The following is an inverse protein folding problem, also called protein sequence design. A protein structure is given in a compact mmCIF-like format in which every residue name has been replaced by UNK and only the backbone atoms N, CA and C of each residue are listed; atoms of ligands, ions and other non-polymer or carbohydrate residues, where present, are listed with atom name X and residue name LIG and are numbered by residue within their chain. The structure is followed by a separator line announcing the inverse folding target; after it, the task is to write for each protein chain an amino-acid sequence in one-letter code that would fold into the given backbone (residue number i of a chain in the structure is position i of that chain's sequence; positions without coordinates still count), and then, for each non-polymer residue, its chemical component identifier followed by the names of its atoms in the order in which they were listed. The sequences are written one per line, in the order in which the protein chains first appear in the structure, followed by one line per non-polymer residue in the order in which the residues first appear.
data_IF_032883364154
#
_entry.id   IF_032883364154
#
_cell.length_a   1.000
_cell.length_b   1.000
_cell.length_c   1.000
_cell.angle_alpha   90.00
_cell.angle_beta   90.00
_cell.angle_gamma   90.00
#
_symmetry.space_group_name_H-M   'P 1'
#
loop_
_entity.id
_entity.type
_entity.pdbx_description
1 polymer ?
#
# COMPACT_ATOMS: atom_id res chain seq x y z
N UNK A 1 9.31 18.45 1.81
CA UNK A 1 9.94 17.83 0.95
C UNK A 1 9.34 16.25 0.72
N UNK A 2 7.97 16.30 0.48
CA UNK A 2 7.43 15.07 0.74
C UNK A 2 7.42 13.28 0.40
N UNK A 3 7.19 12.34 1.11
CA UNK A 3 7.32 10.79 0.99
C UNK A 3 6.44 10.68 -0.24
N UNK A 4 6.13 10.16 -0.96
CA UNK A 4 4.61 10.05 -1.86
C UNK A 4 4.43 11.27 -2.21
N UNK A 5 4.57 11.46 -3.05
CA UNK A 5 3.37 12.78 -3.83
C UNK A 5 3.29 11.96 -5.65
N UNK A 6 2.17 11.10 -5.67
CA UNK A 6 1.04 11.42 -6.70
C UNK A 6 0.21 11.30 -5.59
N UNK A 7 -1.07 12.19 -5.56
CA UNK A 7 -2.01 12.02 -5.13
C UNK A 7 -2.44 11.71 -3.21
N UNK A 8 -2.12 13.18 -2.64
CA UNK A 8 -3.35 13.18 -1.52
C UNK A 8 -2.38 12.70 -0.18
N UNK A 9 -1.69 11.82 0.10
CA UNK A 9 -1.78 10.60 1.28
C UNK A 9 0.02 10.29 1.66
N UNK A 10 0.07 11.25 3.53
CA UNK A 10 1.71 10.97 3.49
C UNK A 10 1.38 9.28 4.25
N UNK A 11 2.09 8.52 4.27
CA UNK A 11 2.41 7.28 4.50
C UNK A 11 3.86 7.25 4.27
N UNK A 12 4.24 6.76 5.82
CA UNK A 12 6.02 5.77 5.28
C UNK A 12 7.01 6.78 6.23
N UNK A 13 8.15 6.21 6.10
CA UNK A 13 9.48 7.01 6.32
C UNK A 13 10.06 7.11 5.20
N UNK A 14 10.14 8.69 5.33
CA UNK A 14 11.67 8.54 3.97
C UNK A 14 12.79 7.57 3.63
N UNK A 15 13.25 7.04 4.87
CA UNK A 15 14.37 6.17 4.75
C UNK A 15 13.56 5.01 3.99
N UNK A 16 12.41 4.48 4.39
CA UNK A 16 11.98 3.73 3.87
C UNK A 16 11.81 3.76 1.60
N UNK A 17 11.24 4.83 1.42
CA UNK A 17 10.80 5.29 0.48
C UNK A 17 11.88 6.02 -0.58
N UNK A 18 13.49 5.94 0.36
CA UNK A 18 14.70 5.86 -0.35
C UNK A 18 15.13 4.11 -1.02
N UNK A 19 14.51 3.42 0.32
CA UNK A 19 15.19 2.15 0.41
C UNK A 19 14.35 1.38 -1.17
N UNK A 20 13.15 1.51 -1.31
CA UNK A 20 12.42 1.36 -2.60
C UNK A 20 13.03 1.70 -3.51
N UNK A 21 13.16 2.68 -3.69
CA UNK A 21 13.37 3.52 -5.39
C UNK A 21 15.24 2.90 -5.16
N UNK A 22 15.90 3.21 -4.13
CA UNK A 22 17.59 2.42 -4.83
C UNK A 22 17.49 0.83 -4.93
N UNK A 23 16.28 0.02 -4.50
CA UNK A 23 16.49 -1.21 -4.55
C UNK A 23 14.99 -1.86 -6.04
N UNK A 24 14.33 -0.52 -6.65
CA UNK A 24 13.43 -1.26 -7.64
C UNK A 24 12.49 -2.02 -7.16
N UNK A 25 11.63 -2.75 -6.05
CA UNK A 25 11.12 -3.97 -6.04
C UNK A 25 9.54 -3.67 -7.02
N UNK A 26 9.03 -5.25 -7.70
CA UNK A 26 7.97 -4.48 -8.05
C UNK A 26 6.57 -4.63 -7.19
N UNK A 27 7.04 -5.31 -5.79
CA UNK A 27 5.67 -5.14 -4.77
C UNK A 27 6.50 -4.56 -3.88
N UNK A 28 5.87 -3.76 -3.24
CA UNK A 28 6.42 -3.43 -1.55
C UNK A 28 4.64 -3.88 -0.45
N UNK A 29 4.82 -5.02 0.54
CA UNK A 29 3.98 -4.78 1.29
C UNK A 29 4.27 -4.50 2.34
N UNK A 30 2.95 -3.58 3.09
CA UNK A 30 3.04 -3.09 4.05
C UNK A 30 2.06 -3.19 5.07
N UNK A 31 2.35 -3.84 6.48
CA UNK A 31 1.71 -4.34 7.26
C UNK A 31 1.63 -2.99 8.49
N UNK A 32 0.45 -3.21 9.33
CA UNK A 32 0.06 -2.46 10.68
C UNK A 32 -0.01 -0.61 10.78
N UNK A 33 -0.27 -0.89 8.86
CA UNK A 33 -0.70 0.62 8.70
C UNK A 33 -2.19 0.84 9.24
N UNK A 34 -2.72 0.75 10.49
CA UNK A 34 -4.08 1.56 10.74
C UNK A 34 -4.26 2.96 9.90
N UNK A 35 -3.06 3.54 9.62
CA UNK A 35 -3.34 5.09 9.41
C UNK A 35 -3.75 4.76 7.51
N UNK A 36 -3.10 3.96 6.85
CA UNK A 36 -2.96 4.16 5.81
C UNK A 36 -4.10 3.57 4.64
N UNK A 37 -4.89 2.83 5.07
CA UNK A 37 -6.49 2.89 4.78
C UNK A 37 -7.24 3.75 4.99
N UNK A 38 -7.22 4.41 6.22
CA UNK A 38 -8.01 5.37 6.62
C UNK A 38 -7.80 6.64 5.82
N UNK A 39 -6.19 6.99 5.69
CA UNK A 39 -5.93 8.43 4.62
C UNK A 39 -5.52 8.01 3.69
N UNK A 40 -5.80 6.50 2.92
CA UNK A 40 -5.85 6.45 1.38
C UNK A 40 -7.69 6.34 1.27
N UNK A 41 -8.57 6.66 2.00
CA UNK A 41 -10.10 6.72 1.92
C UNK A 41 -10.43 5.30 1.13
N UNK A 42 -9.80 4.22 1.52
CA UNK A 42 -10.85 2.68 1.08
C UNK A 42 -9.79 2.11 0.33
N UNK A 43 -8.65 2.94 -0.68
CA UNK A 43 -7.83 2.83 -1.35
C UNK A 43 -6.84 1.77 -0.63
N UNK A 44 -6.28 0.47 -1.45
CA UNK A 44 -5.07 -0.27 -0.71
C UNK A 44 -4.18 -0.18 -1.17
N UNK A 45 -3.75 0.65 -2.47
CA UNK A 45 -2.79 -0.08 -3.27
C UNK A 45 -2.40 1.77 -3.65
N UNK A 46 -0.74 2.19 -3.68
CA UNK A 46 -0.05 3.19 -3.87
C UNK A 46 1.65 3.22 -4.81
N UNK A 47 1.67 3.91 -5.33
CA UNK A 47 3.28 3.83 -5.90
C UNK A 47 4.38 4.73 -5.45
N UNK A 48 5.88 3.97 -5.14
CA UNK A 48 7.02 4.19 -5.08
C UNK A 48 7.55 4.49 -5.87
N UNK A 49 8.02 5.41 -6.48
CA UNK A 49 8.77 5.03 -8.32
C UNK A 49 8.40 4.10 -9.27
N UNK A 50 8.58 2.69 -9.73
CA UNK A 50 8.13 1.72 -10.06
C UNK A 50 7.48 0.74 -9.16
N UNK A 51 7.79 0.87 -7.96
CA UNK A 51 7.33 -0.27 -6.93
C UNK A 51 5.34 0.15 -6.76
N UNK A 52 5.00 -0.96 -7.03
CA UNK A 52 3.86 -1.22 -5.95
C UNK A 52 3.32 -1.39 -4.82
N UNK A 53 2.80 -0.32 -4.03
CA UNK A 53 2.71 -0.45 -2.56
C UNK A 53 1.29 -1.29 -2.07
N UNK A 54 1.48 -2.17 -1.36
CA UNK A 54 0.32 -2.46 -0.41
C UNK A 54 0.17 -2.29 1.10
N UNK A 55 -0.93 -1.58 1.49
CA UNK A 55 -1.59 -1.61 2.19
C UNK A 55 -2.96 -2.69 2.93
N UNK A 56 -2.45 -3.68 3.88
CA UNK A 56 -3.54 -4.22 4.24
C UNK A 56 -3.61 -3.73 6.01
N UNK A 57 -4.69 -3.16 6.19
CA UNK A 57 -5.44 -2.83 7.42
C UNK A 57 -7.29 -3.12 7.24
N UNK A 58 -7.39 -2.39 8.61
CA UNK A 58 -9.30 -2.32 8.30
C UNK A 58 -9.76 -1.83 7.57
N UNK A 59 -10.87 -2.21 6.85
CA UNK A 59 -11.48 -1.15 5.72
C UNK A 59 -12.40 -0.36 6.02
N UNK A 60 -13.27 -0.15 5.78
CA UNK A 60 -14.30 1.20 6.11
C UNK A 60 -15.15 0.27 7.02
N UNK A 61 -14.70 -1.10 7.21
CA UNK A 61 -15.67 -2.13 8.60
C UNK A 61 -14.35 -2.33 9.11
N UNK A 62 -14.43 -2.51 10.58
CA UNK A 62 -13.40 -3.31 11.20
C UNK A 62 -14.17 -4.85 11.20
N UNK A 63 -15.19 -5.17 11.43
CA UNK A 63 -15.96 -6.11 11.66
C UNK A 63 -15.86 -6.96 10.21
N UNK A 64 -15.19 -6.81 9.61
CA UNK A 64 -14.59 -7.58 8.42
C UNK A 64 -13.66 -8.00 7.76
N UNK A 65 -13.20 -9.14 7.86
CA UNK A 65 -11.98 -9.66 7.42
C UNK A 65 -11.51 -8.89 5.92
N UNK A 66 -10.44 -8.49 5.96
CA UNK A 66 -10.25 -7.41 4.31
C UNK A 66 -8.69 -8.12 4.23
N UNK A 67 -8.30 -8.44 3.11
CA UNK A 67 -7.21 -8.98 2.97
C UNK A 67 -7.05 -8.83 1.06
N UNK A 68 -5.69 -9.11 0.78
CA UNK A 68 -5.37 -8.87 -0.48
C UNK A 68 -4.68 -10.21 -1.20
N UNK A 69 -5.63 -10.38 -2.21
CA UNK A 69 -5.09 -11.67 -3.41
C UNK A 69 -3.81 -11.10 -4.24
N UNK A 70 -2.83 -11.38 -3.98
CA UNK A 70 -1.69 -11.74 -4.99
C UNK A 70 -1.41 -12.76 -5.57
N UNK A 71 -1.57 -12.19 -7.51
CA UNK A 71 -0.96 -13.07 -8.27
C UNK A 71 0.17 -12.52 -9.10
N UNK A 72 1.43 -13.45 -8.57
CA UNK A 72 2.60 -13.31 -9.12
C UNK A 72 2.89 -13.35 -10.05
N UNK A 73 2.37 -14.24 -10.99
CA UNK A 73 2.25 -14.66 -12.73
C UNK A 73 1.92 -13.50 -13.51
N UNK A 74 0.61 -12.93 -12.84
CA UNK A 74 -0.15 -12.14 -14.07
C UNK A 74 0.50 -10.57 -13.20
N UNK A 75 0.88 -10.56 -12.06
CA UNK A 75 1.48 -9.37 -11.49
C UNK A 75 0.06 -8.60 -11.10
N UNK A 76 -1.26 -9.18 -10.89
CA UNK A 76 -2.08 -8.50 -10.64
C UNK A 76 -2.87 -8.68 -8.88
N UNK A 77 -3.51 -7.60 -8.61
CA UNK A 77 -3.97 -7.21 -7.13
C UNK A 77 -5.42 -7.00 -7.16
N UNK A 78 -5.95 -7.82 -6.02
CA UNK A 78 -7.76 -7.90 -5.77
C UNK A 78 -7.30 -7.37 -4.16
N UNK A 79 -8.42 -7.22 -4.09
CA UNK A 79 -8.94 -7.11 -2.43
C UNK A 79 -10.19 -8.12 -2.03
N UNK A 80 -9.81 -8.47 -0.96
CA UNK A 80 -10.93 -9.28 -0.62
C UNK A 80 -11.52 -8.97 0.15
N UNK A 81 -12.81 -8.78 1.05
CA UNK A 81 -13.89 -8.36 1.72
C UNK A 81 -14.87 -9.27 2.25
N UNK A 82 -14.40 -9.99 3.49
CA UNK A 82 -15.34 -11.01 3.98
C UNK A 82 -16.32 -11.04 5.37
#
# INVERSE_FOLDING_TARGET
MGIGTEGRVHIGSRSIAEFIRNNDPWLTIHGHSHEAVSVMKGEFTFSVGNSVGVAVGPGSDPALLNGVLIDIASRSLRRITL
#
